data_IF_813565675926
#
_entry.id   IF_813565675926
#
_cell.length_a   1.000
_cell.length_b   1.000
_cell.length_c   1.000
_cell.angle_alpha   90.00
_cell.angle_beta   90.00
_cell.angle_gamma   90.00
#
_symmetry.space_group_name_H-M   'P 1'
#
loop_
_entity.id
_entity.type
_entity.pdbx_description
1 polymer ?
#
# COMPACT_ATOMS: atom_id res chain seq x y z
N UNK A 1 -12.40 2.78 -35.45
CA UNK A 1 -11.09 3.42 -35.24
C UNK A 1 -10.61 2.86 -33.85
N UNK A 2 -10.17 2.20 -33.73
CA UNK A 2 -9.36 1.51 -32.01
C UNK A 2 -8.29 2.32 -32.05
N UNK A 3 -8.11 3.53 -31.37
CA UNK A 3 -7.05 3.97 -30.61
C UNK A 3 -5.96 3.19 -30.20
N UNK A 4 -4.93 2.43 -29.91
CA UNK A 4 -4.41 1.69 -29.18
C UNK A 4 -4.05 2.67 -28.13
N UNK A 5 -4.49 2.43 -26.82
CA UNK A 5 -4.26 3.20 -25.85
C UNK A 5 -2.86 2.92 -25.18
N UNK A 6 -2.38 4.27 -25.30
CA UNK A 6 -0.61 3.92 -24.46
C UNK A 6 -0.76 2.96 -23.38
N UNK A 7 0.32 1.87 -23.81
CA UNK A 7 0.39 0.87 -22.19
C UNK A 7 1.15 1.53 -21.83
N UNK A 8 0.59 1.40 -20.09
CA UNK A 8 1.82 2.31 -19.01
C UNK A 8 2.19 0.71 -18.57
N UNK A 9 4.29 0.54 -19.25
CA UNK A 9 4.97 -0.61 -17.79
C UNK A 9 5.37 0.26 -16.92
N UNK A 10 5.60 -0.19 -15.82
CA UNK A 10 6.39 0.26 -15.01
C UNK A 10 7.02 -1.03 -14.51
N UNK A 11 8.33 -1.48 -14.02
CA UNK A 11 8.85 -2.49 -13.30
C UNK A 11 9.91 -1.78 -12.39
N UNK A 12 10.31 -1.83 -10.95
CA UNK A 12 11.18 -1.44 -10.61
C UNK A 12 11.97 -2.88 -9.66
N UNK A 13 13.58 -2.40 -8.98
CA UNK A 13 14.10 -3.65 -8.16
C UNK A 13 14.47 -2.55 -7.07
N UNK A 14 14.22 -0.97 -7.28
CA UNK A 14 14.40 0.00 -5.99
C UNK A 14 16.25 0.06 -6.35
N UNK A 15 17.28 -0.29 -7.45
CA UNK A 15 18.42 -0.37 -7.48
C UNK A 15 19.20 1.00 -8.10
N UNK A 16 18.45 1.94 -7.99
CA UNK A 16 18.58 3.54 -8.32
C UNK A 16 18.57 4.37 -6.59
N UNK A 17 19.43 5.18 -6.84
CA UNK A 17 19.53 6.28 -5.67
C UNK A 17 18.35 7.24 -5.62
N UNK A 18 17.85 7.11 -7.04
CA UNK A 18 16.98 8.29 -7.25
C UNK A 18 15.42 7.06 -7.22
N UNK A 19 14.36 7.74 -6.92
CA UNK A 19 13.07 6.41 -7.61
C UNK A 19 12.83 6.86 -9.08
N UNK A 20 12.11 5.83 -9.82
CA UNK A 20 11.79 6.04 -11.09
C UNK A 20 10.67 6.70 -10.99
N UNK A 21 11.37 7.50 -12.35
CA UNK A 21 10.05 8.74 -12.97
C UNK A 21 8.95 8.07 -13.18
N UNK A 22 7.89 9.33 -12.34
CA UNK A 22 6.42 9.30 -11.82
C UNK A 22 6.29 8.40 -10.97
N UNK A 23 7.14 7.75 -9.95
CA UNK A 23 6.55 7.48 -8.79
C UNK A 23 6.68 8.32 -7.49
N UNK A 24 5.61 9.19 -7.00
CA UNK A 24 5.29 9.76 -5.78
C UNK A 24 4.80 9.31 -4.63
N UNK A 25 5.40 10.43 -3.48
CA UNK A 25 4.50 9.99 -2.35
C UNK A 25 3.54 10.68 -1.82
N UNK A 26 2.56 10.26 -1.45
CA UNK A 26 1.04 10.59 -1.01
C UNK A 26 1.53 11.65 0.59
N UNK A 27 1.73 10.33 0.63
CA UNK A 27 2.51 10.96 2.21
C UNK A 27 3.64 10.50 2.92
N UNK A 28 4.82 11.47 2.60
CA UNK A 28 6.34 10.99 2.52
C UNK A 28 6.78 10.31 3.88
N UNK A 29 7.22 9.24 4.14
CA UNK A 29 7.58 9.14 5.80
C UNK A 29 9.34 9.99 5.81
N UNK A 30 9.06 9.94 6.89
CA UNK A 30 10.78 10.98 7.03
C UNK A 30 11.87 9.95 6.65
N UNK A 31 12.05 8.82 6.86
CA UNK A 31 12.57 8.00 6.81
C UNK A 31 12.56 7.24 5.71
N UNK A 32 13.05 6.89 4.40
CA UNK A 32 12.84 5.56 3.59
C UNK A 32 14.27 5.96 2.74
N UNK A 33 14.80 5.06 1.80
CA UNK A 33 15.98 4.68 1.29
C UNK A 33 15.88 3.49 0.02
N UNK A 34 16.28 3.87 -1.11
CA UNK A 34 15.92 3.12 -1.63
C UNK A 34 17.71 1.84 -1.56
N UNK A 35 17.84 0.81 -2.47
CA UNK A 35 18.66 -0.24 -2.59
C UNK A 35 19.04 -0.61 -0.80
N UNK A 36 17.96 -0.76 -0.37
CA UNK A 36 17.79 -1.38 1.18
C UNK A 36 18.71 -2.44 1.30
N UNK A 37 18.31 -3.78 0.50
CA UNK A 37 18.71 -5.12 0.65
C UNK A 37 19.79 -5.47 -0.89
N UNK A 38 20.72 -5.90 -0.32
CA UNK A 38 22.11 -6.13 -1.47
C UNK A 38 21.75 -5.07 -2.78
N UNK A 39 21.50 -4.27 -2.91
CA UNK A 39 22.04 -3.17 -3.83
C UNK A 39 20.09 -2.98 -4.81
N UNK A 40 19.28 -3.62 -3.84
CA UNK A 40 18.10 -3.72 -4.83
C UNK A 40 16.47 -3.55 -3.42
N UNK A 41 15.43 -3.40 -3.51
CA UNK A 41 14.29 -2.90 -2.76
C UNK A 41 14.61 -0.97 -2.02
N UNK A 42 13.16 -1.09 -1.85
CA UNK A 42 12.59 0.12 -0.97
C UNK A 42 12.79 -0.21 0.50
N UNK A 43 13.19 0.30 1.75
CA UNK A 43 13.08 0.74 2.90
C UNK A 43 12.08 2.04 3.14
N UNK A 44 10.92 1.54 4.18
CA UNK A 44 10.56 2.93 4.89
C UNK A 44 10.20 2.29 6.05
N UNK A 45 10.39 3.69 7.30
CA UNK A 45 9.78 3.29 8.07
C UNK A 45 8.95 4.23 8.61
N UNK A 46 7.74 4.18 9.05
CA UNK A 46 6.35 4.35 9.33
C UNK A 46 6.54 5.49 10.07
N UNK A 47 5.78 6.53 10.48
CA UNK A 47 5.28 7.38 11.54
C UNK A 47 4.04 6.57 12.40
N UNK A 48 4.37 6.88 13.69
CA UNK A 48 2.92 6.58 14.58
C UNK A 48 1.87 7.05 13.95
N UNK A 49 0.64 6.96 14.18
CA UNK A 49 -0.63 7.55 14.19
C UNK A 49 -0.86 7.83 12.52
N UNK A 50 -0.45 6.91 11.50
CA UNK A 50 -0.38 6.97 10.26
C UNK A 50 -1.18 6.41 9.76
N UNK A 51 -2.58 5.96 8.96
CA UNK A 51 -3.24 5.34 8.76
C UNK A 51 -4.58 5.58 7.32
N UNK A 52 -5.26 4.68 7.11
CA UNK A 52 -6.19 4.68 5.85
C UNK A 52 -7.56 4.21 6.17
N UNK A 53 -8.21 5.29 6.60
CA UNK A 53 -9.75 4.59 7.22
C UNK A 53 -10.96 5.92 7.52
N UNK A 54 -12.13 5.26 6.97
CA UNK A 54 -13.32 6.01 7.00
C UNK A 54 -14.40 5.57 8.03
N UNK A 55 -15.02 6.24 8.92
CA UNK A 55 -16.03 6.18 9.57
C UNK A 55 -16.26 4.48 10.47
N UNK A 56 -15.88 3.71 9.99
CA UNK A 56 -17.19 2.29 10.04
C UNK A 56 -16.14 2.10 11.87
N UNK A 57 -17.17 1.46 12.36
CA UNK A 57 -17.08 0.43 13.75
C UNK A 57 -16.56 1.61 14.65
N UNK A 58 -16.00 2.73 14.73
CA UNK A 58 -15.41 2.76 16.18
C UNK A 58 -15.98 4.35 16.43
N UNK A 59 -15.88 4.46 17.85
CA UNK A 59 -16.38 5.62 18.80
C UNK A 59 -15.67 6.33 19.05
N UNK A 60 -15.35 7.66 19.35
CA UNK A 60 -15.82 8.87 17.88
C UNK A 60 -15.65 8.04 16.72
N UNK A 61 -15.81 8.44 15.84
CA UNK A 61 -15.93 7.91 14.48
C UNK A 61 -14.38 8.65 14.27
N UNK A 62 -13.66 7.55 13.41
CA UNK A 62 -12.21 7.62 13.31
C UNK A 62 -12.53 7.85 11.23
N UNK A 63 -11.58 8.64 10.79
CA UNK A 63 -11.25 9.26 10.20
C UNK A 63 -9.94 9.25 9.51
N UNK A 64 -8.93 8.43 9.25
CA UNK A 64 -7.61 8.74 8.63
C UNK A 64 -7.48 8.82 7.19
N UNK A 65 -6.74 9.12 6.81
CA UNK A 65 -5.83 9.74 5.19
C UNK A 65 -4.59 9.74 5.44
N UNK A 66 -3.78 9.90 6.29
CA UNK A 66 -2.23 10.24 6.56
C UNK A 66 -1.75 9.17 6.36
N UNK A 67 -1.67 7.81 5.89
CA UNK A 67 -0.84 6.49 5.93
C UNK A 67 0.39 7.15 4.31
N UNK A 68 1.70 6.01 4.34
CA UNK A 68 2.21 6.38 3.53
C UNK A 68 1.83 5.37 2.55
N UNK A 69 2.18 5.90 1.16
CA UNK A 69 1.88 5.74 0.06
C UNK A 69 2.43 6.20 -1.28
N UNK A 70 3.37 4.90 -1.65
CA UNK A 70 4.56 5.35 -2.57
C UNK A 70 3.44 5.00 -4.26
N UNK A 71 3.09 5.92 -4.94
CA UNK A 71 2.46 5.45 -5.99
C UNK A 71 2.77 6.55 -7.54
N UNK A 72 1.82 5.63 -8.23
CA UNK A 72 2.16 6.05 -9.82
C UNK A 72 0.90 6.48 -10.32
N UNK A 73 0.35 7.67 -10.91
CA UNK A 73 -1.12 7.94 -11.12
C UNK A 73 -1.41 6.75 -12.72
N UNK A 74 -2.51 6.36 -12.91
CA UNK A 74 -2.55 5.28 -13.91
C UNK A 74 -3.91 5.61 -14.20
N UNK A 75 -4.29 5.63 -15.94
CA UNK A 75 -5.08 6.28 -16.53
C UNK A 75 -6.01 5.07 -17.19
N UNK A 76 -5.35 3.98 -17.48
CA UNK A 76 -5.88 2.69 -18.06
C UNK A 76 -7.40 1.84 -17.02
N UNK A 77 -7.79 1.51 -18.22
CA UNK A 77 -9.02 0.93 -17.16
C UNK A 77 -8.63 -0.43 -16.49
N UNK A 78 -7.62 -0.99 -17.08
CA UNK A 78 -7.42 -2.38 -16.91
C UNK A 78 -6.00 -2.20 -16.52
N UNK A 79 -5.71 -2.57 -15.10
CA UNK A 79 -4.01 -2.33 -14.40
C UNK A 79 -3.59 -3.57 -13.71
N UNK A 80 -2.96 -3.82 -14.10
CA UNK A 80 -1.82 -4.98 -13.37
C UNK A 80 -1.07 -4.67 -12.05
N UNK A 81 -0.58 -5.19 -10.91
CA UNK A 81 0.06 -4.23 -10.11
C UNK A 81 0.72 -5.96 -9.09
N UNK A 82 1.66 -5.82 -9.28
CA UNK A 82 2.67 -6.65 -8.58
C UNK A 82 3.75 -6.17 -7.54
N UNK A 83 3.62 -6.49 -6.57
CA UNK A 83 4.59 -6.36 -5.28
C UNK A 83 5.35 -7.16 -4.38
N UNK A 84 6.29 -7.35 -4.01
CA UNK A 84 7.02 -8.18 -2.96
C UNK A 84 7.28 -7.53 -1.71
N UNK A 85 6.96 -7.69 -0.65
CA UNK A 85 7.26 -6.67 1.15
C UNK A 85 7.31 -7.56 1.82
N UNK A 86 8.19 -7.15 2.70
CA UNK A 86 8.73 -7.86 4.23
C UNK A 86 8.12 -6.90 4.86
N UNK A 87 7.13 -7.48 5.93
CA UNK A 87 6.92 -6.36 7.20
C UNK A 87 7.56 -6.54 8.53
N UNK A 88 8.36 -5.97 8.96
CA UNK A 88 8.72 -6.09 10.71
C UNK A 88 7.73 -5.27 11.64
N UNK A 89 6.35 -6.11 11.76
CA UNK A 89 5.53 -5.58 12.98
C UNK A 89 6.19 -6.14 14.39
N UNK A 90 5.86 -5.02 15.21
CA UNK A 90 5.77 -4.99 16.47
C UNK A 90 4.51 -4.34 17.25
N UNK A 91 3.83 -3.72 16.63
CA UNK A 91 2.79 -3.20 17.07
C UNK A 91 1.32 -3.23 16.58
N UNK A 92 -0.10 -3.35 17.55
CA UNK A 92 -0.98 -3.04 16.83
C UNK A 92 -1.37 -1.74 15.51
N UNK A 93 -1.48 -2.82 14.63
CA UNK A 93 -2.06 -2.34 13.31
C UNK A 93 -0.70 -1.66 12.38
N UNK A 94 0.02 -2.07 12.55
CA UNK A 94 1.39 -2.30 11.56
C UNK A 94 0.90 -2.91 10.37
N UNK A 95 1.35 -2.26 9.14
CA UNK A 95 0.57 -2.17 8.21
C UNK A 95 1.51 -2.29 6.89
N UNK A 96 1.43 -3.45 5.59
CA UNK A 96 2.18 -2.89 4.50
C UNK A 96 1.97 -3.60 3.59
N UNK A 97 1.45 -3.27 2.31
CA UNK A 97 0.78 -3.41 1.09
C UNK A 97 0.95 -3.22 -0.55
N UNK A 98 -0.35 -3.39 -0.63
CA UNK A 98 -0.71 -2.72 -2.10
C UNK A 98 -1.49 -2.12 -2.02
N UNK A 99 -1.97 -0.16 -1.97
CA UNK A 99 -3.12 0.14 -2.36
C UNK A 99 -3.82 0.74 -4.12
N UNK A 100 -4.75 0.38 -4.11
CA UNK A 100 -5.45 1.38 -5.61
C UNK A 100 -6.03 2.45 -4.91
N UNK A 101 -6.12 3.10 -5.51
CA UNK A 101 -6.50 4.46 -5.08
C UNK A 101 -7.20 5.88 -5.50
N UNK A 102 -8.38 6.26 -5.62
CA UNK A 102 -9.11 7.09 -6.71
C UNK A 102 -9.44 8.45 -5.87
N UNK A 103 -9.63 8.01 -5.11
CA UNK A 103 -9.84 9.81 -4.11
C UNK A 103 -9.61 9.65 -2.68
N UNK A 104 -10.03 10.42 -1.87
CA UNK A 104 -10.04 10.15 -0.02
C UNK A 104 -11.05 8.97 0.20
N UNK A 105 -12.12 9.23 -0.11
CA UNK A 105 -13.32 8.03 0.07
C UNK A 105 -13.44 6.90 -1.06
N UNK A 106 -12.49 6.32 -1.65
CA UNK A 106 -12.72 5.59 -2.48
C UNK A 106 -11.46 4.79 -3.09
N UNK A 107 -10.70 3.75 -2.27
CA UNK A 107 -9.22 3.10 -2.57
C UNK A 107 -9.79 1.84 -1.59
N UNK A 108 -8.79 1.24 -2.05
CA UNK A 108 -8.77 -0.78 -2.03
C UNK A 108 -7.07 -0.66 -0.91
N UNK A 109 -7.09 -0.93 0.05
CA UNK A 109 -5.57 -1.82 0.67
C UNK A 109 -5.60 -3.05 1.39
N UNK A 110 -4.72 -3.81 0.50
CA UNK A 110 -4.46 -5.46 1.14
C UNK A 110 -3.25 -5.30 1.29
N UNK A 111 -2.69 -6.24 2.06
CA UNK A 111 -1.50 -6.73 3.21
C UNK A 111 -1.55 -7.89 4.28
N UNK A 112 -0.40 -7.08 4.66
CA UNK A 112 -0.25 -7.93 6.03
C UNK A 112 -0.35 -6.62 6.93
N UNK A 113 -1.82 -7.15 7.94
CA UNK A 113 -1.57 -6.49 9.04
C UNK A 113 -1.30 -7.01 10.35
N UNK A 114 -0.58 -6.17 11.38
CA UNK A 114 -0.52 -7.33 12.51
C UNK A 114 -1.33 -6.80 13.64
N UNK A 115 -2.38 -7.74 13.96
CA UNK A 115 -3.54 -7.73 14.81
C UNK A 115 -3.74 -9.25 15.72
N UNK A 116 -4.14 -8.10 16.97
CA UNK A 116 -4.03 -9.20 18.06
C UNK A 116 -2.91 -10.32 18.56
N UNK A 117 -1.78 -9.64 18.47
CA UNK A 117 -0.58 -10.19 18.37
C UNK A 117 -0.43 -11.40 17.49
N UNK A 118 -0.28 -11.20 16.43
CA UNK A 118 -0.23 -11.83 15.26
C UNK A 118 -0.12 -11.37 13.95
N UNK A 119 0.65 -11.40 12.65
CA UNK A 119 0.97 -11.07 11.88
C UNK A 119 -0.68 -11.86 10.90
N UNK A 120 -1.65 -10.94 10.20
CA UNK A 120 -2.44 -11.28 9.27
C UNK A 120 -2.94 -10.89 7.97
N UNK A 121 -3.52 -11.58 7.06
CA UNK A 121 -4.13 -11.14 6.27
C UNK A 121 -4.97 -9.66 5.88
N UNK A 122 -5.16 -8.98 5.33
CA UNK A 122 -5.74 -7.32 5.58
C UNK A 122 -6.14 -6.90 4.63
N UNK A 123 -7.32 -6.69 4.46
CA UNK A 123 -8.06 -6.22 2.89
C UNK A 123 -9.13 -5.30 2.85
N UNK A 124 -8.92 -3.98 3.13
CA UNK A 124 -9.94 -3.08 3.47
C UNK A 124 -10.22 -2.02 1.82
N UNK A 125 -11.50 -2.37 1.33
CA UNK A 125 -12.70 -1.43 0.74
C UNK A 125 -13.08 -0.56 1.05
N UNK A 126 -12.75 0.90 0.56
CA UNK A 126 -13.38 1.61 0.88
C UNK A 126 -14.24 2.53 0.12
N UNK A 127 -15.42 3.11 0.10
CA UNK A 127 -16.21 3.20 -0.44
C UNK A 127 -17.54 4.44 0.03
N UNK A 128 -16.53 5.74 0.41
CA UNK A 128 -17.25 6.37 1.48
C UNK A 128 -17.19 5.93 2.96
N UNK A 129 -17.21 4.38 3.13
CA UNK A 129 -16.89 4.03 4.51
C UNK A 129 -16.03 2.64 4.05
N UNK A 130 -15.32 2.43 5.44
CA UNK A 130 -14.18 1.32 5.16
C UNK A 130 -14.91 0.28 5.52
N UNK A 131 -15.25 -1.26 4.68
CA UNK A 131 -15.47 -2.82 5.14
C UNK A 131 -13.89 -3.34 5.20
N UNK A 132 -13.64 -3.85 6.36
CA UNK A 132 -12.62 -4.91 6.69
C UNK A 132 -12.51 -6.13 6.26
N UNK A 133 -11.96 -7.08 5.67
CA UNK A 133 -11.76 -8.84 5.91
C UNK A 133 -10.58 -8.90 6.51
N UNK A 134 -10.11 -9.57 7.10
CA UNK A 134 -8.92 -10.36 7.74
C UNK A 134 -9.05 -11.98 7.51
N UNK A 135 -7.83 -12.59 7.47
CA UNK A 135 -7.72 -13.94 7.60
C UNK A 135 -6.33 -13.90 8.22
N UNK A 136 -6.00 -15.10 8.83
CA UNK A 136 -5.14 -15.49 9.70
C UNK A 136 -4.20 -15.77 8.73
N UNK A 137 -2.40 -15.34 9.12
CA UNK A 137 -1.30 -15.77 8.22
C UNK A 137 -0.34 -15.66 9.22
N UNK A 138 0.74 -16.56 9.06
CA UNK A 138 1.71 -16.11 10.03
C UNK A 138 3.02 -16.26 9.22
N UNK A 139 3.06 -15.30 7.84
CA UNK A 139 4.03 -15.00 7.50
C UNK A 139 4.44 -13.23 7.65
N UNK A 140 5.86 -12.94 7.77
CA UNK A 140 5.64 -11.47 7.60
C UNK A 140 6.37 -10.71 6.21
N UNK A 141 6.21 -11.86 5.20
CA UNK A 141 6.54 -11.40 3.54
C UNK A 141 5.24 -11.93 3.00
N UNK A 142 5.45 -11.39 1.74
CA UNK A 142 4.09 -11.37 0.88
C UNK A 142 4.49 -11.17 -0.40
N UNK A 143 3.98 -11.45 -1.33
CA UNK A 143 3.95 -11.27 -2.55
C UNK A 143 2.26 -11.04 -2.86
N UNK A 144 1.85 -9.87 -3.33
CA UNK A 144 0.55 -9.64 -4.07
C UNK A 144 0.20 -9.12 -5.62
N UNK A 145 -1.05 -10.02 -5.85
CA UNK A 145 -0.95 -9.15 -7.22
C UNK A 145 -2.59 -8.61 -7.38
N UNK A 146 -2.56 -7.15 -7.83
CA UNK A 146 -4.10 -7.14 -7.80
C UNK A 146 -4.14 -6.71 -8.92
N UNK A 147 -5.34 -6.94 -9.72
CA UNK A 147 -5.72 -6.83 -11.00
C UNK A 147 -6.77 -6.69 -10.96
N UNK A 148 -7.34 -5.17 -12.18
CA UNK A 148 -8.87 -4.94 -12.70
C UNK A 148 -9.01 -5.25 -14.34
#
# INVERSE_FOLDING_TARGET
MSSSGDQTFMSTSFASDQLPDGLKWYTEPKTWRTKARNNKGLLAITEPKTDFWQKTYYEPLLVADNGHFLYLDVSQEKVVMETEFEIKSSDQFDQCGLMVRTDTLHWIKCGIEYVDGHPGLGCVVTNDFSDWSKQDWQGNRLCLRLYR
#
